data_IF_559846132366
#
_entry.id   IF_559846132366
#
_cell.length_a   1.000
_cell.length_b   1.000
_cell.length_c   1.000
_cell.angle_alpha   90.00
_cell.angle_beta   90.00
_cell.angle_gamma   90.00
#
_symmetry.space_group_name_H-M   'P 1'
#
loop_
_entity.id
_entity.type
_entity.pdbx_description
1 polymer ?
#
# COMPACT_ATOMS: atom_id res chain seq x y z
N UNK A 1 6.25 33.64 -48.08
CA UNK A 1 5.81 32.49 -46.97
C UNK A 1 6.32 31.93 -46.31
N UNK A 2 7.19 31.98 -45.48
CA UNK A 2 8.12 31.03 -44.66
C UNK A 2 7.00 30.17 -43.85
N UNK A 3 6.94 29.18 -43.45
CA UNK A 3 5.92 28.43 -43.50
C UNK A 3 6.62 27.19 -41.90
N UNK A 4 5.87 27.85 -41.47
CA UNK A 4 5.94 27.40 -39.39
C UNK A 4 6.14 25.92 -39.69
N UNK A 5 7.51 25.42 -39.20
CA UNK A 5 8.44 24.33 -38.85
C UNK A 5 8.00 23.90 -37.65
N UNK A 6 6.78 24.15 -36.44
CA UNK A 6 6.85 23.75 -35.09
C UNK A 6 6.54 22.56 -34.61
N UNK A 7 5.73 21.69 -35.57
CA UNK A 7 5.51 20.11 -34.86
C UNK A 7 7.02 19.20 -35.47
N UNK A 8 7.74 18.34 -35.62
CA UNK A 8 8.65 17.92 -35.25
C UNK A 8 8.56 16.69 -34.56
N UNK A 9 8.01 15.64 -35.36
CA UNK A 9 7.96 14.21 -34.27
C UNK A 9 9.29 13.71 -35.08
N UNK A 10 10.03 12.71 -33.75
CA UNK A 10 10.62 12.08 -34.08
C UNK A 10 10.79 10.83 -34.18
N UNK A 11 10.80 10.26 -34.88
CA UNK A 11 10.73 8.36 -35.56
C UNK A 11 11.64 7.91 -35.63
N UNK A 12 12.38 6.90 -34.82
CA UNK A 12 13.48 6.57 -34.60
C UNK A 12 13.61 5.08 -36.02
N UNK A 13 14.24 5.40 -36.71
CA UNK A 13 14.09 4.87 -37.99
C UNK A 13 15.17 3.32 -37.52
N UNK A 14 14.66 1.98 -38.75
CA UNK A 14 15.47 0.79 -37.93
C UNK A 14 16.71 0.81 -38.66
N UNK A 15 17.22 -0.35 -37.53
CA UNK A 15 18.87 -0.84 -37.73
C UNK A 15 19.24 -0.92 -38.64
N UNK A 16 20.40 -0.89 -39.81
CA UNK A 16 20.81 -0.39 -40.79
C UNK A 16 21.37 -2.59 -40.17
N UNK A 17 20.98 -3.32 -41.59
CA UNK A 17 21.13 -4.46 -41.60
C UNK A 17 22.35 -5.69 -40.70
N UNK A 18 23.50 -4.30 -41.02
CA UNK A 18 25.01 -4.58 -40.71
C UNK A 18 25.15 -4.84 -39.13
N UNK A 19 24.65 -3.83 -38.38
CA UNK A 19 24.51 -3.80 -37.21
C UNK A 19 23.58 -4.50 -36.48
N UNK A 20 22.66 -5.12 -37.61
CA UNK A 20 21.52 -6.08 -36.64
C UNK A 20 22.37 -7.38 -36.49
N UNK A 21 23.09 -7.63 -37.15
CA UNK A 21 24.15 -9.05 -37.62
C UNK A 21 25.12 -9.16 -36.80
N UNK A 22 25.73 -8.00 -36.63
CA UNK A 22 26.97 -7.93 -35.68
C UNK A 22 25.89 -8.12 -34.47
N UNK A 23 25.17 -7.36 -33.87
CA UNK A 23 24.73 -7.24 -32.50
C UNK A 23 24.03 -8.92 -32.17
N UNK A 24 23.98 -9.98 -33.33
CA UNK A 24 23.77 -11.02 -33.20
C UNK A 24 24.70 -11.78 -33.11
N UNK A 25 25.93 -11.72 -34.04
CA UNK A 25 27.56 -12.73 -33.72
C UNK A 25 27.58 -12.19 -32.40
N UNK A 26 27.53 -10.94 -31.44
CA UNK A 26 28.34 -10.63 -30.45
C UNK A 26 27.84 -11.25 -29.29
N UNK A 27 26.02 -11.29 -29.93
CA UNK A 27 24.73 -11.84 -28.33
C UNK A 27 24.86 -10.27 -27.53
N UNK A 28 24.73 -9.38 -28.52
CA UNK A 28 24.24 -8.03 -27.53
C UNK A 28 22.89 -7.99 -27.27
N UNK A 29 22.82 -7.80 -25.63
CA UNK A 29 21.61 -7.65 -24.98
C UNK A 29 21.61 -6.18 -25.13
N UNK A 30 20.14 -5.29 -25.17
CA UNK A 30 19.75 -3.81 -25.37
C UNK A 30 19.82 -3.66 -23.50
N UNK A 31 20.23 -2.81 -22.66
CA UNK A 31 20.66 -2.52 -21.56
C UNK A 31 19.18 -1.67 -20.65
N UNK A 32 18.96 -2.04 -19.56
CA UNK A 32 18.18 -0.97 -19.37
C UNK A 32 17.49 0.26 -19.68
N UNK A 33 16.30 -0.05 -20.63
CA UNK A 33 15.86 1.04 -21.47
C UNK A 33 15.18 2.04 -19.96
N UNK A 34 14.38 3.29 -20.68
CA UNK A 34 13.65 4.11 -19.70
C UNK A 34 11.98 3.80 -19.39
N UNK A 35 11.96 2.11 -20.24
CA UNK A 35 10.39 1.57 -19.81
C UNK A 35 10.89 0.56 -19.10
N UNK A 36 11.80 -0.06 -18.72
CA UNK A 36 12.37 -0.91 -17.65
C UNK A 36 12.40 -0.38 -16.34
N UNK A 37 12.03 1.07 -15.95
CA UNK A 37 11.86 1.68 -14.76
C UNK A 37 10.29 1.84 -14.71
N UNK A 38 9.55 1.76 -15.45
CA UNK A 38 8.29 2.03 -15.55
C UNK A 38 7.46 0.62 -14.93
N UNK A 39 8.27 -0.43 -14.89
CA UNK A 39 7.94 -2.00 -14.88
C UNK A 39 6.93 -1.60 -13.04
N UNK A 40 5.81 -2.47 -13.50
CA UNK A 40 5.17 -2.21 -12.23
C UNK A 40 5.58 -3.60 -11.52
N UNK A 41 5.92 -3.32 -10.15
CA UNK A 41 6.42 -4.23 -9.22
C UNK A 41 4.96 -4.89 -9.05
N UNK A 42 5.72 -6.32 -8.78
CA UNK A 42 4.11 -7.00 -8.46
C UNK A 42 3.72 -6.53 -7.17
N UNK A 43 2.12 -6.52 -6.93
CA UNK A 43 1.80 -5.87 -6.35
C UNK A 43 1.61 -6.86 -4.55
N UNK A 44 2.44 -6.38 -3.55
CA UNK A 44 3.08 -7.46 -2.73
C UNK A 44 1.48 -7.06 -1.63
N UNK A 45 0.78 -8.09 -1.60
CA UNK A 45 -0.43 -8.07 -0.64
C UNK A 45 0.36 -7.91 0.82
N UNK A 46 -0.12 -6.82 1.62
CA UNK A 46 0.37 -6.66 3.10
C UNK A 46 -0.15 -8.26 3.65
N UNK A 47 -0.75 -8.60 3.57
CA UNK A 47 -1.41 -10.02 4.44
C UNK A 47 -0.73 -10.93 4.04
N UNK A 48 0.48 -10.98 3.17
CA UNK A 48 0.97 -11.70 2.97
C UNK A 48 3.03 -12.00 3.77
N UNK A 49 2.87 -10.59 4.48
CA UNK A 49 3.98 -10.55 5.00
C UNK A 49 4.12 -11.24 6.61
N UNK A 50 4.79 -12.46 6.46
CA UNK A 50 4.95 -13.46 7.43
C UNK A 50 5.75 -12.86 8.24
N UNK A 51 4.93 -12.91 9.70
CA UNK A 51 5.36 -12.11 11.00
C UNK A 51 7.11 -13.00 10.93
N UNK A 52 7.98 -12.18 11.07
CA UNK A 52 9.17 -12.80 11.22
C UNK A 52 9.93 -12.91 12.39
N UNK A 53 10.00 -13.40 12.89
CA UNK A 53 10.51 -14.77 14.33
C UNK A 53 11.13 -13.16 14.93
N UNK A 54 12.02 -12.33 14.38
CA UNK A 54 13.12 -11.52 14.55
C UNK A 54 12.23 -10.09 14.40
N UNK A 55 10.70 -10.28 14.88
CA UNK A 55 9.61 -8.73 14.57
C UNK A 55 9.57 -8.73 16.20
N UNK A 56 9.30 -10.21 16.65
CA UNK A 56 8.44 -10.74 17.93
C UNK A 56 9.30 -9.62 18.96
N UNK A 57 8.65 -9.37 20.38
CA UNK A 57 8.95 -8.86 21.20
C UNK A 57 10.11 -9.75 22.17
N UNK A 58 11.14 -9.35 22.82
CA UNK A 58 11.65 -10.13 23.58
C UNK A 58 11.26 -9.92 25.18
N UNK A 59 11.06 -11.12 25.68
CA UNK A 59 10.80 -10.99 27.26
C UNK A 59 11.81 -11.03 27.89
N UNK A 60 11.85 -9.89 29.04
CA UNK A 60 12.72 -10.07 30.19
C UNK A 60 11.85 -10.72 31.29
N UNK A 61 12.73 -11.50 32.14
CA UNK A 61 12.14 -11.77 33.43
C UNK A 61 13.24 -11.34 34.59
N UNK A 62 12.28 -10.35 34.97
CA UNK A 62 13.34 -9.59 36.39
C UNK A 62 12.95 -9.92 37.84
N UNK A 63 11.63 -10.14 37.98
CA UNK A 63 10.96 -10.58 39.80
C UNK A 63 10.69 -12.36 39.26
N UNK A 64 10.48 -13.10 40.53
CA UNK A 64 10.44 -14.51 40.28
C UNK A 64 8.99 -14.98 40.23
N UNK A 65 8.31 -14.10 39.62
CA UNK A 65 6.60 -14.05 39.36
C UNK A 65 6.47 -13.67 37.41
N UNK A 66 7.85 -13.32 37.60
CA UNK A 66 7.17 -12.87 35.50
C UNK A 66 7.40 -13.90 34.93
N UNK A 67 6.20 -14.77 34.07
CA UNK A 67 6.86 -15.58 32.60
C UNK A 67 7.73 -15.51 32.34
N UNK A 68 7.99 -16.53 31.93
CA UNK A 68 9.30 -16.91 30.94
C UNK A 68 9.16 -17.43 29.67
N UNK A 69 9.92 -16.72 28.96
CA UNK A 69 9.45 -16.99 27.46
C UNK A 69 8.74 -18.13 27.08
N UNK A 70 8.75 -19.40 27.47
CA UNK A 70 8.34 -20.55 26.80
C UNK A 70 7.19 -20.40 27.55
N UNK A 71 6.24 -20.35 28.61
CA UNK A 71 5.38 -19.93 28.83
C UNK A 71 4.14 -18.64 28.56
N UNK A 72 4.95 -17.65 28.25
CA UNK A 72 4.18 -16.96 27.56
C UNK A 72 4.19 -16.97 25.94
N UNK A 73 4.75 -18.12 25.55
CA UNK A 73 3.82 -18.31 24.11
C UNK A 73 3.17 -19.58 24.23
N UNK A 74 3.33 -20.04 25.67
CA UNK A 74 1.97 -21.03 25.77
C UNK A 74 1.02 -20.59 26.12
N UNK A 75 1.04 -19.56 26.74
CA UNK A 75 -0.38 -18.86 27.08
C UNK A 75 -1.21 -17.60 25.80
N UNK A 76 -0.29 -17.60 25.06
CA UNK A 76 -0.86 -17.02 24.02
C UNK A 76 -1.68 -17.66 23.00
N UNK A 77 -0.75 -19.03 22.62
CA UNK A 77 -1.32 -19.78 22.27
C UNK A 77 -2.57 -20.52 22.94
N UNK A 78 -2.85 -20.71 24.02
CA UNK A 78 -4.02 -20.67 24.70
C UNK A 78 -5.03 -19.85 24.42
N UNK A 79 -4.72 -18.81 24.64
CA UNK A 79 -5.75 -17.57 24.56
C UNK A 79 -6.06 -17.38 23.14
N UNK A 80 -5.72 -17.44 22.15
CA UNK A 80 -5.88 -17.86 20.78
C UNK A 80 -7.17 -18.40 20.47
N UNK A 81 -6.64 -19.90 21.16
CA UNK A 81 -7.53 -20.99 20.50
C UNK A 81 -8.71 -20.57 21.12
N UNK A 82 -9.05 -20.53 22.59
CA UNK A 82 -10.03 -19.83 23.00
C UNK A 82 -10.79 -18.95 22.95
N UNK A 83 -10.60 -17.77 21.87
CA UNK A 83 -11.04 -16.53 21.04
C UNK A 83 -11.50 -17.45 19.80
N UNK A 84 -11.24 -17.98 19.16
CA UNK A 84 -11.22 -18.95 18.08
C UNK A 84 -12.32 -20.12 18.38
N UNK A 85 -12.39 -20.72 19.36
CA UNK A 85 -13.34 -21.36 20.26
C UNK A 85 -14.78 -20.75 21.04
N UNK A 86 -14.58 -19.32 21.10
CA UNK A 86 -15.05 -18.54 21.92
C UNK A 86 -16.88 -18.73 21.16
N UNK A 87 -17.86 -18.56 21.61
CA UNK A 87 -19.10 -18.35 20.80
C UNK A 87 -18.88 -17.03 20.36
N UNK A 88 -19.52 -16.82 19.04
CA UNK A 88 -19.44 -15.08 18.45
C UNK A 88 -19.90 -14.17 19.29
N UNK A 89 -20.00 -13.16 19.09
CA UNK A 89 -20.17 -12.32 20.67
C UNK A 89 -21.64 -11.92 19.57
N UNK A 90 -22.74 -11.65 20.26
CA UNK A 90 -24.00 -11.63 20.09
C UNK A 90 -24.52 -10.24 20.02
N UNK A 91 -23.15 -9.14 20.56
CA UNK A 91 -23.49 -7.83 20.27
C UNK A 91 -22.96 -6.59 18.87
N UNK A 92 -22.49 -7.85 18.28
CA UNK A 92 -22.16 -7.11 16.86
C UNK A 92 -23.38 -7.60 16.21
N UNK A 93 -22.93 -6.67 14.86
CA UNK A 93 -23.80 -6.80 13.52
C UNK A 93 -23.45 -7.97 12.78
N UNK A 94 -24.75 -8.90 12.32
CA UNK A 94 -23.84 -9.99 11.37
C UNK A 94 -23.98 -9.57 9.97
N UNK A 95 -22.88 -9.48 9.47
CA UNK A 95 -22.65 -9.02 7.87
C UNK A 95 -22.61 -9.90 7.23
N UNK A 96 -23.20 -10.38 6.45
CA UNK A 96 -23.40 -11.68 5.05
C UNK A 96 -22.76 -10.92 4.17
N UNK A 97 -21.42 -11.85 3.85
CA UNK A 97 -20.50 -11.75 2.56
C UNK A 97 -21.25 -13.29 1.61
N UNK A 98 -21.41 -13.06 0.59
CA UNK A 98 -21.82 -13.37 -0.26
C UNK A 98 -21.07 -14.34 -0.75
N UNK A 99 -20.74 -15.45 -0.47
CA UNK A 99 -19.90 -16.73 -0.96
C UNK A 99 -19.76 -16.66 -2.32
N UNK A 100 -18.55 -16.46 -2.65
CA UNK A 100 -17.91 -16.50 -4.12
C UNK A 100 -18.19 -17.56 -4.86
N UNK A 101 -19.35 -18.41 -4.92
CA UNK A 101 -20.01 -19.24 -6.08
C UNK A 101 -19.59 -18.44 -7.74
N UNK A 102 -18.78 -18.97 -8.21
CA UNK A 102 -18.81 -17.68 -9.64
C UNK A 102 -18.63 -16.68 -9.68
N UNK A 103 -17.57 -15.87 -9.85
CA UNK A 103 -17.55 -14.86 -10.31
C UNK A 103 -17.67 -15.13 -12.02
N UNK A 104 -18.79 -14.09 -12.74
CA UNK A 104 -18.45 -13.84 -13.80
C UNK A 104 -18.33 -12.18 -13.52
N UNK A 105 -16.97 -11.75 -13.45
CA UNK A 105 -16.59 -10.12 -13.90
C UNK A 105 -17.48 -9.48 -14.26
N UNK A 106 -18.22 -8.88 -12.87
CA UNK A 106 -18.97 -7.38 -13.47
C UNK A 106 -19.63 -6.99 -11.49
N UNK A 107 -18.95 -5.93 -11.48
CA UNK A 107 -20.19 -4.44 -10.30
C UNK A 107 -19.62 -5.03 -8.62
N UNK A 108 -18.44 -4.78 -8.74
CA UNK A 108 -18.13 -3.83 -7.18
C UNK A 108 -18.02 -2.41 -7.42
N UNK A 109 -18.93 -1.93 -8.08
CA UNK A 109 -18.62 -0.11 -8.19
C UNK A 109 -19.34 0.05 -6.87
N UNK A 110 -18.87 1.18 -5.77
CA UNK A 110 -19.13 1.27 -4.71
C UNK A 110 -20.83 2.11 -5.17
N UNK A 111 -21.98 1.84 -4.36
CA UNK A 111 -22.85 2.52 -4.37
C UNK A 111 -23.86 2.49 -3.48
N UNK A 112 -23.39 3.30 -2.06
CA UNK A 112 -24.34 3.46 -1.24
C UNK A 112 -25.82 4.64 -1.81
N UNK A 113 -26.93 4.05 -1.97
CA UNK A 113 -27.99 4.72 -2.49
C UNK A 113 -28.34 5.69 -1.83
N UNK A 114 -28.79 6.98 -2.00
CA UNK A 114 -29.39 7.94 -1.73
C UNK A 114 -30.02 8.68 -3.15
N UNK A 115 -30.81 8.69 -3.58
CA UNK A 115 -31.48 9.77 -4.64
C UNK A 115 -32.26 11.07 -3.95
N UNK A 116 -31.30 12.65 -4.36
CA UNK A 116 -32.49 13.34 -5.11
C UNK A 116 -31.23 14.40 -5.27
N UNK A 117 -31.20 15.28 -6.65
CA UNK A 117 -30.61 16.22 -6.91
C UNK A 117 -30.93 17.46 -6.78
N UNK A 118 -30.77 18.41 -6.13
CA UNK A 118 -30.58 20.37 -6.26
C UNK A 118 -29.50 21.08 -5.90
N UNK A 119 -29.27 21.62 -6.69
CA UNK A 119 -27.97 22.76 -6.86
C UNK A 119 -27.67 23.16 -5.75
N UNK A 120 -26.07 23.39 -5.72
CA UNK A 120 -25.05 24.63 -5.43
C UNK A 120 -25.18 24.92 -3.78
N UNK A 121 -24.48 25.22 -3.15
CA UNK A 121 -23.09 25.73 -2.47
C UNK A 121 -21.97 25.28 -1.76
N UNK A 122 -20.77 25.96 -2.09
CA UNK A 122 -19.84 25.86 -1.55
C UNK A 122 -19.27 26.02 -0.38
N UNK A 123 -19.36 25.39 0.87
CA UNK A 123 -19.18 25.89 2.47
C UNK A 123 -17.77 24.98 2.97
N UNK A 124 -17.07 25.72 2.64
CA UNK A 124 -15.51 25.32 3.46
C UNK A 124 -15.64 25.07 4.40
N UNK A 125 -15.61 23.45 5.02
CA UNK A 125 -15.48 23.12 6.31
C UNK A 125 -14.09 23.40 6.87
N UNK A 126 -14.04 24.08 7.69
CA UNK A 126 -12.46 24.19 8.05
C UNK A 126 -12.46 22.46 9.31
N UNK A 127 -11.82 22.01 8.93
CA UNK A 127 -11.06 20.33 9.73
C UNK A 127 -10.28 20.99 10.89
N UNK A 128 -11.16 21.01 12.04
CA UNK A 128 -10.77 21.11 13.34
C UNK A 128 -9.31 20.23 13.19
N UNK A 129 -7.93 21.27 13.50
CA UNK A 129 -6.69 20.57 13.70
C UNK A 129 -6.90 19.37 15.16
N UNK A 130 -7.08 18.10 15.06
CA UNK A 130 -6.53 17.44 16.23
C UNK A 130 -5.04 17.23 16.90
N UNK A 131 -4.47 17.91 16.20
CA UNK A 131 -2.56 18.00 16.39
C UNK A 131 -2.55 19.40 16.06
N UNK A 132 -2.55 20.12 17.42
CA UNK A 132 -1.36 21.27 18.01
C UNK A 132 -0.19 21.08 18.28
N UNK A 133 0.34 20.71 17.05
CA UNK A 133 2.23 20.72 16.68
C UNK A 133 2.72 22.52 17.26
N UNK A 134 1.89 23.32 16.93
CA UNK A 134 1.95 24.95 17.37
C UNK A 134 1.38 25.27 18.48
N UNK A 135 2.45 24.59 19.33
CA UNK A 135 2.08 24.93 20.91
C UNK A 135 3.45 24.64 21.86
N UNK A 136 4.65 24.71 21.05
CA UNK A 136 5.61 25.15 22.25
C UNK A 136 7.06 26.13 21.08
N UNK A 137 7.35 27.01 21.56
CA UNK A 137 8.60 27.81 21.38
C UNK A 137 8.71 28.85 20.70
N UNK A 138 8.05 29.97 20.58
CA UNK A 138 8.30 31.37 20.75
C UNK A 138 9.03 31.99 22.15
N UNK A 139 10.46 31.68 22.43
CA UNK A 139 11.50 32.60 23.02
C UNK A 139 13.12 32.17 22.92
N UNK A 140 13.68 33.26 22.27
CA UNK A 140 15.00 33.23 22.60
C UNK A 140 15.90 32.43 21.68
N UNK A 141 16.86 33.19 20.56
CA UNK A 141 17.96 33.11 20.12
C UNK A 141 18.48 34.64 19.31
N UNK A 142 18.49 35.93 19.55
CA UNK A 142 18.96 36.75 18.93
C UNK A 142 20.15 37.51 19.45
N UNK A 143 21.47 36.50 19.58
CA UNK A 143 22.66 36.46 20.38
C UNK A 143 23.84 36.04 18.70
N UNK A 144 24.36 36.85 18.17
CA UNK A 144 25.94 36.58 17.39
C UNK A 144 26.04 36.86 16.26
#
# INVERSE_FOLDING_TARGET
MSRKKHNISYIKPNEPKFLRELKEQIGYKEGPTVDTKREVLPEVSDDEKEELTDEKPIVVVLNSGDLTAEEADAFKKQKEKEESDAPADLSKKIIFRKTKAAETESDRSDTTATDKPVRKKAKTDKQKIVLSFDANGSDDDDIG
#
